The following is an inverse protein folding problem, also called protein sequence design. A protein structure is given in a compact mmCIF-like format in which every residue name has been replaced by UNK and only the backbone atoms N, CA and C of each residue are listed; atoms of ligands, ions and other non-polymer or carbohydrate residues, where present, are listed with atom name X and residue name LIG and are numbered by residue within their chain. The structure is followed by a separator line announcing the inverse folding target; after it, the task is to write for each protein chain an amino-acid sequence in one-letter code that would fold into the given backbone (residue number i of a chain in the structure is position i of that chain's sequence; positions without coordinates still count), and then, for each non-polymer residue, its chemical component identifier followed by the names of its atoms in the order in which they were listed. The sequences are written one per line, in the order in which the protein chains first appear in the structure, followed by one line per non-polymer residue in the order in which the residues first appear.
data_IF_884236558753
#
_entry.id   IF_884236558753
#
_cell.length_a   1.000
_cell.length_b   1.000
_cell.length_c   1.000
_cell.angle_alpha   90.00
_cell.angle_beta   90.00
_cell.angle_gamma   90.00
#
_symmetry.space_group_name_H-M   'P 1'
#
loop_
_entity.id
_entity.type
_entity.pdbx_description
1 polymer ?
#
# COMPACT_ATOMS: atom_id res chain seq x y z
N UNK A 1 -30.17 -6.88 13.83
CA UNK A 1 -28.70 -6.92 13.19
C UNK A 1 -27.58 -7.47 14.28
N UNK A 2 -26.91 -8.04 14.18
CA UNK A 2 -25.70 -8.68 15.35
C UNK A 2 -24.22 -8.55 14.57
N UNK A 3 -23.12 -8.20 14.99
CA UNK A 3 -21.91 -8.67 15.17
C UNK A 3 -21.27 -9.01 15.80
N UNK A 4 -20.07 -9.86 15.48
CA UNK A 4 -19.07 -10.44 15.18
C UNK A 4 -17.76 -9.96 15.55
N UNK A 5 -16.44 -10.28 16.23
CA UNK A 5 -14.60 -10.03 15.73
C UNK A 5 -14.41 -11.19 15.91
N UNK A 6 -13.84 -11.59 14.40
CA UNK A 6 -13.02 -12.69 13.76
C UNK A 6 -12.16 -12.25 13.14
N UNK A 7 -10.57 -12.89 12.83
CA UNK A 7 -9.51 -12.63 12.44
C UNK A 7 -9.37 -11.09 11.50
N UNK A 8 -9.21 -10.25 12.61
CA UNK A 8 -9.07 -9.00 12.91
C UNK A 8 -9.71 -8.00 11.80
N UNK A 9 -11.54 -8.95 11.65
CA UNK A 9 -12.74 -8.32 10.96
C UNK A 9 -13.75 -7.90 11.97
N UNK A 10 -14.82 -7.38 11.96
CA UNK A 10 -16.18 -7.40 12.16
C UNK A 10 -17.16 -8.31 10.94
N UNK A 11 -17.77 -9.13 11.65
CA UNK A 11 -18.37 -10.08 10.65
C UNK A 11 -20.31 -9.64 10.99
N UNK A 12 -20.43 -8.78 10.19
CA UNK A 12 -21.98 -8.81 10.68
C UNK A 12 -23.06 -9.54 10.14
N UNK A 13 -23.92 -9.95 10.65
CA UNK A 13 -25.06 -10.88 10.56
C UNK A 13 -26.51 -10.42 10.68
N UNK A 14 -27.27 -10.79 9.35
CA UNK A 14 -28.65 -10.59 9.45
C UNK A 14 -29.58 -11.83 9.76
N UNK A 15 -30.60 -11.29 10.49
CA UNK A 15 -31.42 -12.25 10.62
C UNK A 15 -32.57 -12.25 9.09
N UNK A 16 -32.76 -13.82 8.99
CA UNK A 16 -33.46 -14.09 7.92
C UNK A 16 -35.04 -13.26 7.40
N UNK A 17 -35.40 -12.69 8.69
CA UNK A 17 -36.45 -12.07 8.88
C UNK A 17 -36.74 -10.48 8.35
N UNK A 18 -35.45 -9.84 8.57
CA UNK A 18 -34.86 -8.69 8.16
C UNK A 18 -33.92 -8.68 6.77
N UNK A 19 -33.58 -9.93 6.26
CA UNK A 19 -33.12 -10.21 4.92
C UNK A 19 -34.73 -9.87 3.72
N UNK A 20 -35.58 -11.07 4.44
CA UNK A 20 -36.41 -11.25 3.28
C UNK A 20 -37.51 -10.06 3.35
N UNK A 21 -37.90 -9.14 4.26
CA UNK A 21 -38.42 -8.11 4.42
C UNK A 21 -37.77 -6.71 3.90
N UNK A 22 -36.28 -6.96 2.46
CA UNK A 22 -35.84 -6.30 2.15
C UNK A 22 -36.60 -5.96 0.47
N UNK A 23 -36.69 -4.36 0.34
CA UNK A 23 -36.68 -4.42 -1.09
C UNK A 23 -35.38 -4.26 -1.93
N UNK A 24 -34.52 -4.96 -1.58
CA UNK A 24 -33.47 -5.04 -2.08
C UNK A 24 -32.98 -6.05 -2.41
N UNK A 25 -33.76 -7.15 -2.42
CA UNK A 25 -33.38 -8.77 -2.59
C UNK A 25 -33.35 -9.17 -4.00
N UNK A 26 -33.42 -8.67 -4.95
CA UNK A 26 -33.03 -8.83 -6.03
C UNK A 26 -31.79 -8.13 -6.63
N UNK A 27 -31.03 -7.53 -5.99
CA UNK A 27 -29.77 -6.81 -5.82
C UNK A 27 -28.53 -7.13 -5.46
N UNK A 28 -29.36 -7.55 -4.49
CA UNK A 28 -28.07 -8.46 -2.74
C UNK A 28 -27.22 -9.57 -3.47
N UNK A 29 -25.89 -9.12 -2.85
CA UNK A 29 -25.09 -10.12 -3.41
C UNK A 29 -25.15 -11.50 -2.86
N UNK A 30 -25.89 -11.39 -1.56
CA UNK A 30 -26.00 -12.49 -0.98
C UNK A 30 -26.82 -13.50 -1.20
N UNK A 31 -27.79 -13.22 -2.15
CA UNK A 31 -29.32 -14.00 -2.54
C UNK A 31 -29.97 -14.52 -1.15
N UNK A 32 -30.78 -15.79 -0.95
CA UNK A 32 -31.76 -16.08 -0.03
C UNK A 32 -31.01 -16.23 1.15
N UNK A 33 -29.75 -16.67 1.17
CA UNK A 33 -28.95 -17.51 2.26
C UNK A 33 -28.06 -16.93 2.83
N UNK A 34 -28.73 -16.17 4.03
CA UNK A 34 -28.10 -15.24 5.42
C UNK A 34 -26.56 -14.31 4.91
N UNK A 35 -27.26 -13.36 4.37
CA UNK A 35 -26.30 -12.43 4.48
C UNK A 35 -24.95 -12.35 5.75
N UNK A 36 -24.18 -12.61 5.18
CA UNK A 36 -23.07 -12.03 6.51
C UNK A 36 -21.68 -11.59 5.82
N UNK A 37 -21.72 -10.03 6.18
CA UNK A 37 -20.67 -9.80 6.09
C UNK A 37 -19.35 -9.24 6.64
N UNK A 38 -18.36 -9.13 5.48
CA UNK A 38 -16.85 -9.49 6.56
C UNK A 38 -16.65 -7.72 6.23
N UNK A 39 -16.08 -7.16 7.16
CA UNK A 39 -15.18 -5.87 6.74
C UNK A 39 -14.46 -6.00 7.71
N UNK A 40 -13.09 -5.76 7.08
CA UNK A 40 -11.43 -5.98 7.59
C UNK A 40 -11.56 -4.71 8.76
N UNK A 41 -11.01 -5.03 9.69
CA UNK A 41 -10.32 -3.81 10.72
C UNK A 41 -9.54 -2.88 9.66
N UNK A 42 -8.69 -3.33 8.81
CA UNK A 42 -8.02 -2.57 7.93
C UNK A 42 -9.08 -1.38 7.49
N UNK A 43 -10.30 -1.86 6.49
CA UNK A 43 -11.15 -0.94 5.72
C UNK A 43 -11.57 -0.06 6.90
N UNK A 44 -12.23 -0.49 8.15
CA UNK A 44 -12.62 0.17 8.76
C UNK A 44 -11.72 1.25 9.00
N UNK A 45 -10.55 1.12 9.18
CA UNK A 45 -9.52 1.93 10.17
C UNK A 45 -9.63 3.11 8.46
N UNK A 46 -9.14 2.41 7.28
CA UNK A 46 -9.03 3.12 6.28
C UNK A 46 -10.48 4.15 6.00
N UNK A 47 -11.59 3.85 6.49
CA UNK A 47 -12.90 4.57 6.24
C UNK A 47 -12.48 5.81 7.35
N UNK A 48 -11.96 5.36 8.65
CA UNK A 48 -11.96 6.32 9.71
C UNK A 48 -11.05 7.42 9.09
N UNK A 49 -10.28 7.25 8.67
CA UNK A 49 -9.00 8.46 8.27
C UNK A 49 -9.50 9.81 7.79
N UNK A 50 -8.85 10.44 8.40
CA UNK A 50 -8.98 12.00 8.45
C UNK A 50 -8.81 12.42 6.65
N UNK A 51 -9.87 13.07 5.67
CA UNK A 51 -9.30 13.29 3.99
C UNK A 51 -8.22 13.93 3.96
N UNK A 52 -7.62 14.76 4.46
CA UNK A 52 -6.72 15.55 4.43
C UNK A 52 -5.39 14.65 4.60
N UNK A 53 -5.31 14.39 5.95
CA UNK A 53 -4.08 12.79 6.19
C UNK A 53 -4.34 11.78 5.35
N UNK A 54 -5.09 11.32 4.89
CA UNK A 54 -5.44 10.02 3.85
C UNK A 54 -4.49 10.87 2.55
N UNK A 55 -4.71 12.06 1.95
CA UNK A 55 -3.96 12.98 0.95
C UNK A 55 -2.65 12.79 1.55
N UNK A 56 -2.41 13.36 2.36
CA UNK A 56 -0.68 13.04 2.97
C UNK A 56 0.14 11.73 2.77
N UNK A 57 -0.75 10.95 3.56
CA UNK A 57 -0.13 9.76 3.27
C UNK A 57 -0.32 8.87 1.87
N UNK A 58 -1.02 9.13 0.89
CA UNK A 58 -1.07 8.91 -0.54
C UNK A 58 -0.14 9.72 -0.98
N UNK A 59 0.27 11.00 -0.86
CA UNK A 59 1.35 11.71 -1.83
C UNK A 59 2.46 11.46 -1.14
N UNK A 60 2.94 10.73 -0.22
CA UNK A 60 3.75 9.91 0.10
C UNK A 60 3.96 7.98 0.06
N UNK A 61 3.25 7.58 -0.53
CA UNK A 61 2.83 6.45 -0.98
C UNK A 61 3.42 6.34 -2.63
N UNK A 62 2.99 7.32 -3.24
CA UNK A 62 3.24 7.52 -4.62
C UNK A 62 5.20 7.41 -4.94
N UNK A 63 5.63 8.11 -3.50
CA UNK A 63 6.93 8.36 -3.86
C UNK A 63 7.74 6.66 -3.24
N UNK A 64 7.44 6.36 -2.69
CA UNK A 64 7.78 4.88 -2.21
C UNK A 64 7.22 3.45 -3.74
N UNK A 65 6.02 4.07 -4.12
CA UNK A 65 5.67 3.02 -5.00
C UNK A 65 6.91 3.15 -6.67
N UNK A 66 6.73 4.67 -6.41
CA UNK A 66 8.14 4.73 -7.86
C UNK A 66 9.18 4.34 -7.67
N UNK A 67 9.93 4.36 -6.23
CA UNK A 67 10.87 3.82 -6.14
C UNK A 67 10.71 2.34 -6.13
N UNK A 68 10.01 1.37 -5.80
CA UNK A 68 9.38 0.10 -5.90
C UNK A 68 9.67 -0.23 -7.38
N UNK A 69 9.19 0.80 -8.04
CA UNK A 69 8.87 0.23 -9.59
C UNK A 69 10.78 0.67 -10.36
N UNK A 70 11.17 1.75 -9.64
CA UNK A 70 12.86 1.70 -9.97
C UNK A 70 13.02 0.17 -9.87
N UNK A 71 13.24 -0.42 -9.18
CA UNK A 71 14.14 -1.96 -8.44
C UNK A 71 13.25 -2.75 -9.13
N UNK A 72 12.07 -2.67 -9.74
CA UNK A 72 11.58 -3.99 -10.69
C UNK A 72 12.01 -3.94 -11.74
N UNK A 73 12.02 -2.42 -12.42
CA UNK A 73 12.31 -2.49 -13.70
C UNK A 73 13.84 -2.08 -14.18
N UNK A 74 14.12 -1.65 -13.31
CA UNK A 74 15.96 -1.64 -13.48
C UNK A 74 16.70 -2.44 -12.53
N UNK A 75 16.62 -3.00 -11.62
CA UNK A 75 16.86 -3.84 -11.07
C UNK A 75 16.67 -5.36 -11.05
N UNK A 76 16.00 -5.64 -11.54
CA UNK A 76 15.08 -7.28 -11.86
C UNK A 76 15.05 -7.63 -10.90
N UNK A 77 14.02 -6.83 -9.81
CA UNK A 77 13.25 -6.91 -8.49
C UNK A 77 12.31 -8.16 -8.90
N UNK A 78 11.60 -7.82 -10.35
CA UNK A 78 10.39 -8.49 -10.71
C UNK A 78 10.76 -10.07 -10.60
N UNK A 79 11.95 -10.77 -10.22
CA UNK A 79 12.22 -12.03 -9.88
C UNK A 79 13.45 -12.20 -8.63
N UNK A 80 12.80 -13.50 -8.04
CA UNK A 80 13.90 -13.40 -6.85
C UNK A 80 14.91 -14.72 -7.53
N UNK A 81 16.39 -13.76 -7.43
CA UNK A 81 17.77 -14.65 -8.06
C UNK A 81 17.58 -15.78 -7.71
N UNK A 82 17.35 -15.97 -6.02
CA UNK A 82 17.68 -16.37 -5.50
C UNK A 82 16.37 -17.93 -4.57
N UNK A 83 16.19 -18.79 -3.97
CA UNK A 83 15.43 -19.70 -3.85
C UNK A 83 15.47 -19.33 -1.93
N UNK A 84 14.34 -19.41 -1.17
CA UNK A 84 14.56 -18.99 0.05
C UNK A 84 14.66 -17.66 0.79
N UNK A 85 13.71 -17.89 1.95
CA UNK A 85 13.56 -15.93 2.16
C UNK A 85 14.47 -15.30 2.47
N UNK A 86 15.79 -16.11 3.41
CA UNK A 86 17.28 -15.38 3.72
C UNK A 86 17.88 -14.98 2.74
N UNK A 87 17.85 -15.77 1.41
CA UNK A 87 19.29 -15.00 0.24
C UNK A 87 18.12 -14.16 -0.43
N UNK A 88 16.74 -14.22 -0.36
CA UNK A 88 15.60 -13.37 -1.43
C UNK A 88 15.91 -11.91 -0.28
N UNK A 89 15.87 -12.01 1.05
CA UNK A 89 15.75 -10.80 1.61
C UNK A 89 17.22 -10.05 1.35
N UNK A 90 18.51 -10.97 1.81
CA UNK A 90 20.30 -10.57 1.23
C UNK A 90 19.90 -9.68 0.00
N UNK A 91 19.09 -10.51 -1.33
CA UNK A 91 18.87 -9.92 -2.59
C UNK A 91 18.69 -8.63 -2.69
N UNK A 92 17.34 -8.62 -1.75
CA UNK A 92 16.61 -7.07 -1.67
C UNK A 92 17.45 -6.07 -0.84
N UNK A 93 17.85 -6.51 0.13
CA UNK A 93 18.71 -5.36 1.20
C UNK A 93 19.62 -4.85 0.10
N UNK A 94 20.44 -5.60 -0.77
CA UNK A 94 21.74 -5.26 -1.48
C UNK A 94 21.40 -4.40 -2.76
N UNK A 95 19.84 -4.07 -3.32
CA UNK A 95 19.18 -3.84 -4.15
C UNK A 95 18.95 -2.15 -3.71
N UNK A 96 18.22 -2.39 -2.81
CA UNK A 96 18.12 -0.85 -2.14
C UNK A 96 19.30 -0.33 -1.41
N UNK A 97 20.14 -0.83 -1.21
CA UNK A 97 21.54 0.05 -0.67
C UNK A 97 22.21 0.54 -1.93
N UNK A 98 21.89 -0.11 -2.90
CA UNK A 98 22.64 0.48 -4.86
C UNK A 98 21.69 1.72 -4.98
N UNK A 99 20.51 1.32 -4.67
CA UNK A 99 19.64 2.32 -5.22
C UNK A 99 19.61 3.54 -3.91
N UNK A 100 19.80 2.97 -2.93
CA UNK A 100 20.32 4.87 -2.30
C UNK A 100 21.51 5.22 -2.25
N UNK A 101 22.45 4.61 -2.47
CA UNK A 101 23.46 5.17 -3.22
C UNK A 101 23.83 5.82 -4.39
N UNK A 102 23.14 5.66 -5.33
CA UNK A 102 22.85 6.43 -6.90
C UNK A 102 22.32 7.47 -6.17
N UNK A 103 21.03 7.32 -5.59
CA UNK A 103 20.81 8.79 -4.77
C UNK A 103 21.34 9.78 -4.16
N UNK A 104 22.23 8.88 -3.28
CA UNK A 104 23.34 10.21 -2.48
C UNK A 104 23.95 10.61 -3.48
N UNK A 105 24.87 10.09 -4.54
CA UNK A 105 25.78 10.44 -5.17
C UNK A 105 25.32 11.66 -6.39
N UNK A 106 24.13 11.49 -6.69
CA UNK A 106 23.15 11.93 -7.38
C UNK A 106 22.41 13.30 -6.87
N UNK A 107 22.37 13.18 -5.35
CA UNK A 107 22.50 14.84 -4.49
C UNK A 107 23.49 15.50 -4.00
N UNK A 108 24.79 14.79 -4.24
CA UNK A 108 26.03 15.30 -3.99
C UNK A 108 26.44 16.07 -5.17
N UNK A 109 26.33 15.71 -6.97
CA UNK A 109 26.27 16.21 -7.90
C UNK A 109 25.53 17.39 -8.64
N UNK A 110 24.43 17.31 -7.74
CA UNK A 110 23.34 18.06 -7.77
C UNK A 110 23.44 19.91 -6.55
N UNK A 111 23.84 19.24 -5.44
CA UNK A 111 24.97 20.47 -4.57
C UNK A 111 26.01 20.95 -5.49
N UNK A 112 26.86 20.51 -5.31
CA UNK A 112 28.18 21.03 -6.27
C UNK A 112 27.61 21.66 -7.29
N UNK A 113 26.74 21.19 -8.36
CA UNK A 113 26.79 22.08 -9.39
C UNK A 113 25.58 23.20 -8.82
N UNK A 114 24.59 23.17 -7.59
CA UNK A 114 24.49 24.48 -7.18
C UNK A 114 25.36 25.67 -6.56
N UNK A 115 25.84 25.15 -6.09
CA UNK A 115 27.38 25.54 -5.45
C UNK A 115 28.36 26.45 -6.58
N UNK A 116 28.72 25.75 -8.24
CA UNK A 116 29.30 26.12 -8.84
C UNK A 116 28.54 27.36 -9.92
N UNK A 117 27.13 27.21 -9.56
CA UNK A 117 26.14 28.15 -10.26
C UNK A 117 25.81 29.52 -9.03
N UNK A 118 26.49 29.22 -8.27
CA UNK A 118 26.11 29.95 -7.03
C UNK A 118 27.68 31.46 -6.86
N UNK A 119 29.02 30.59 -7.06
CA UNK A 119 29.82 31.04 -7.46
C UNK A 119 30.28 31.82 -8.75
N UNK A 120 30.30 33.40 -9.00
CA UNK A 120 30.33 33.60 -10.37
C UNK A 120 31.68 33.65 -10.78
N UNK A 121 32.01 32.56 -12.00
CA UNK A 121 33.47 32.61 -12.23
C UNK A 121 34.10 33.91 -12.57
N UNK A 122 35.27 34.22 -11.69
CA UNK A 122 35.85 35.53 -12.13
C UNK A 122 36.74 35.23 -13.28
#
# INVERSE_FOLDING_TARGET
MGKTYYKNAYVYYFSARVCNSCDKTKECPCGKNKPTLYVSQSHLLYIKVDPEEKKKALRKRRRIEAKFGEAKRHHRMTRARYRGRWRVAIQVFMTFIVINLKRMAKLLEIRENAMRFALPSG
#
